data_IF_350852776265
#
_entry.id   IF_350852776265
#
_cell.length_a   1.000
_cell.length_b   1.000
_cell.length_c   1.000
_cell.angle_alpha   90.00
_cell.angle_beta   90.00
_cell.angle_gamma   90.00
#
_symmetry.space_group_name_H-M   'P 1'
#
loop_
_entity.id
_entity.type
_entity.pdbx_description
1 polymer ?
#
# COMPACT_ATOMS: atom_id res chain seq x y z
N UNK A 1 -4.94 18.21 20.24
CA UNK A 1 -5.42 17.58 19.27
C UNK A 1 -6.44 16.50 19.57
N UNK A 2 -7.75 16.46 18.39
CA UNK A 2 -8.91 16.04 18.47
C UNK A 2 -9.45 15.79 17.52
N UNK A 3 -10.26 14.55 17.65
CA UNK A 3 -11.51 14.60 15.93
C UNK A 3 -12.51 15.19 16.34
N UNK A 4 -12.75 16.49 14.90
CA UNK A 4 -14.02 17.40 15.11
C UNK A 4 -15.39 16.71 15.90
N UNK A 5 -15.53 15.22 15.42
CA UNK A 5 -16.78 14.31 16.24
C UNK A 5 -16.40 13.22 16.33
N UNK A 6 -17.03 12.93 17.41
CA UNK A 6 -17.15 11.09 17.74
C UNK A 6 -17.81 9.75 16.95
N UNK A 7 -18.47 9.96 15.81
CA UNK A 7 -18.87 9.57 14.68
C UNK A 7 -19.20 10.43 13.66
N UNK A 8 -19.07 9.63 12.17
CA UNK A 8 -19.11 9.48 10.88
C UNK A 8 -20.27 9.21 10.56
N UNK A 9 -20.96 9.44 9.48
CA UNK A 9 -22.18 8.40 8.98
C UNK A 9 -21.97 8.42 7.39
N UNK A 10 -20.93 8.26 6.52
CA UNK A 10 -20.99 8.71 5.09
C UNK A 10 -21.71 7.19 4.76
N UNK A 11 -23.02 7.53 3.05
CA UNK A 11 -23.53 6.93 2.52
C UNK A 11 -21.99 6.20 1.70
N UNK A 12 -22.37 4.82 1.35
CA UNK A 12 -21.62 3.88 0.83
C UNK A 12 -21.16 4.56 -0.47
N UNK A 13 -22.12 5.03 -1.15
CA UNK A 13 -21.82 5.69 -2.78
C UNK A 13 -21.02 7.11 -2.29
N UNK A 14 -20.86 7.92 -0.88
CA UNK A 14 -20.14 8.71 -0.91
C UNK A 14 -18.43 8.76 -1.50
N UNK A 15 -18.06 7.97 -1.80
CA UNK A 15 -17.02 7.69 -2.50
C UNK A 15 -15.44 7.78 -1.31
N UNK A 16 -15.77 8.90 -0.73
CA UNK A 16 -14.49 9.07 0.52
C UNK A 16 -15.61 10.24 1.91
N UNK A 17 -15.04 9.58 2.77
CA UNK A 17 -14.92 9.82 4.45
C UNK A 17 -14.21 11.39 5.05
N UNK A 18 -14.45 12.40 4.57
CA UNK A 18 -13.54 13.69 5.37
C UNK A 18 -13.49 13.48 6.81
N UNK A 19 -12.76 13.01 8.04
CA UNK A 19 -12.41 13.50 9.08
C UNK A 19 -11.44 14.08 9.68
N UNK A 20 -11.55 15.19 10.05
CA UNK A 20 -11.19 15.94 10.10
C UNK A 20 -10.65 16.65 11.82
N UNK A 21 -9.59 16.94 12.00
CA UNK A 21 -8.36 16.85 13.43
C UNK A 21 -8.90 18.40 13.82
N UNK A 22 -8.84 18.59 14.87
CA UNK A 22 -8.43 19.78 15.91
C UNK A 22 -7.64 19.90 15.94
N UNK A 23 -6.45 21.19 16.05
CA UNK A 23 -5.51 21.45 17.39
C UNK A 23 -6.22 22.82 17.74
N UNK A 24 -6.51 22.50 18.94
CA UNK A 24 -6.87 23.96 19.78
C UNK A 24 -5.60 24.30 21.12
N UNK A 25 -5.91 25.21 21.36
CA UNK A 25 -4.60 26.38 22.06
C UNK A 25 -3.84 26.28 22.22
N UNK A 26 -2.12 26.70 22.40
CA UNK A 26 -1.00 27.42 21.65
C UNK A 26 -0.96 26.15 20.41
N UNK A 27 -1.26 27.13 19.07
CA UNK A 27 -1.21 26.97 17.45
C UNK A 27 0.59 27.29 17.29
N UNK A 28 1.38 28.05 18.52
CA UNK A 28 2.77 29.13 17.79
C UNK A 28 3.87 27.89 17.36
N UNK A 29 3.62 26.45 17.44
CA UNK A 29 4.81 25.86 17.67
C UNK A 29 4.32 24.81 16.57
N UNK A 30 5.61 23.98 15.44
CA UNK A 30 5.02 22.83 15.11
C UNK A 30 4.34 21.80 15.91
N UNK A 31 3.21 21.22 15.42
CA UNK A 31 2.84 19.81 16.14
C UNK A 31 2.53 18.73 15.21
N UNK A 32 2.55 17.58 15.39
CA UNK A 32 2.45 15.93 15.04
C UNK A 32 1.47 15.12 15.29
N UNK A 33 0.28 14.07 14.88
CA UNK A 33 -0.42 13.51 15.32
C UNK A 33 -0.41 12.01 14.43
N UNK A 34 -0.12 11.24 14.89
CA UNK A 34 -0.52 9.98 14.09
C UNK A 34 -1.99 9.69 14.02
N UNK A 35 -1.92 9.10 12.94
CA UNK A 35 -3.80 8.63 12.41
C UNK A 35 -3.95 7.02 11.97
N UNK A 36 -4.62 6.28 12.39
CA UNK A 36 -4.94 4.97 12.02
C UNK A 36 -6.42 4.49 11.94
N UNK A 37 -7.01 4.35 10.82
CA UNK A 37 -8.39 3.16 10.83
C UNK A 37 -8.17 1.67 11.03
N UNK A 38 -9.30 1.16 12.11
CA UNK A 38 -9.05 -0.35 12.17
C UNK A 38 -10.07 -0.68 12.06
N UNK A 39 -10.63 -1.98 11.74
CA UNK A 39 -11.91 -2.80 11.70
C UNK A 39 -11.81 -4.21 12.61
N UNK A 40 -12.97 -4.79 13.00
CA UNK A 40 -12.89 -6.02 13.40
C UNK A 40 -13.87 -6.92 12.47
N UNK A 41 -13.62 -6.93 10.82
CA UNK A 41 -14.21 -7.99 10.23
C UNK A 41 -13.50 -9.22 10.00
N UNK A 42 -12.23 -8.93 10.32
CA UNK A 42 -11.29 -10.01 10.13
C UNK A 42 -10.78 -10.87 8.64
N UNK A 43 -11.34 -11.93 8.64
CA UNK A 43 -11.40 -12.66 7.47
C UNK A 43 -12.50 -13.10 7.20
N UNK A 44 -13.72 -12.37 7.29
CA UNK A 44 -15.32 -12.17 6.78
C UNK A 44 -14.80 -12.37 5.13
N UNK A 45 -15.99 -12.90 4.48
CA UNK A 45 -16.17 -12.91 3.11
C UNK A 45 -17.02 -11.59 2.82
N UNK A 46 -17.03 -10.63 1.90
CA UNK A 46 -17.23 -9.36 1.66
C UNK A 46 -18.73 -9.49 1.07
N UNK A 47 -19.39 -10.41 1.38
CA UNK A 47 -20.66 -11.00 1.29
C UNK A 47 -21.47 -11.55 2.71
N UNK A 48 -21.12 -10.72 3.61
CA UNK A 48 -21.42 -11.06 5.15
C UNK A 48 -22.46 -10.36 5.44
N UNK A 49 -23.58 -10.84 5.06
CA UNK A 49 -24.38 -9.75 5.23
C UNK A 49 -25.24 -9.08 6.82
N UNK A 50 -25.24 -8.40 6.94
CA UNK A 50 -25.49 -7.57 8.09
C UNK A 50 -24.79 -7.73 9.69
N UNK A 51 -23.35 -7.54 9.31
CA UNK A 51 -22.79 -8.10 10.25
C UNK A 51 -22.37 -6.91 11.44
N UNK A 52 -22.80 -5.54 10.69
CA UNK A 52 -22.11 -4.35 11.58
C UNK A 52 -20.79 -4.20 11.61
N UNK A 53 -20.13 -4.88 11.08
CA UNK A 53 -18.40 -4.70 10.75
C UNK A 53 -18.20 -4.60 9.62
N UNK A 54 -17.69 -3.03 9.14
CA UNK A 54 -17.29 -3.05 7.98
C UNK A 54 -15.51 -3.51 7.60
N UNK A 55 -15.05 -4.08 6.61
CA UNK A 55 -14.32 -4.41 6.16
C UNK A 55 -13.22 -3.94 5.10
N UNK A 56 -11.97 -3.48 5.53
CA UNK A 56 -11.20 -2.87 4.75
C UNK A 56 -10.41 -3.63 3.55
N UNK A 57 -11.13 -4.47 3.29
CA UNK A 57 -10.97 -5.54 2.12
C UNK A 57 -12.16 -4.92 0.73
N UNK A 58 -13.29 -4.40 1.34
CA UNK A 58 -14.27 -4.43 0.88
C UNK A 58 -15.37 -3.43 0.32
N UNK A 59 -15.10 -2.47 1.77
CA UNK A 59 -15.63 -1.46 1.87
C UNK A 59 -15.35 -0.27 2.14
N UNK A 60 -13.81 -0.31 3.00
CA UNK A 60 -13.14 1.08 2.76
C UNK A 60 -11.71 0.67 2.88
N UNK A 61 -10.72 1.66 2.16
CA UNK A 61 -9.42 1.62 2.60
C UNK A 61 -8.81 2.00 3.68
N UNK A 62 -8.09 1.10 4.37
CA UNK A 62 -7.39 0.68 5.44
C UNK A 62 -6.28 2.61 5.24
N UNK A 63 -6.35 3.41 6.07
CA UNK A 63 -6.08 4.73 6.38
C UNK A 63 -4.95 4.98 7.40
N UNK A 64 -3.71 5.21 7.19
CA UNK A 64 -2.41 5.44 8.22
C UNK A 64 -1.75 6.95 7.64
N UNK A 65 -0.86 7.35 9.10
CA UNK A 65 -0.11 8.32 8.66
C UNK A 65 -0.13 8.97 10.05
N UNK A 66 0.65 10.50 9.56
CA UNK A 66 1.09 11.55 10.75
C UNK A 66 0.53 12.63 9.85
N UNK A 67 -0.26 13.10 10.31
CA UNK A 67 -0.74 14.68 10.68
C UNK A 67 0.52 15.38 11.13
N UNK A 68 0.73 16.62 9.89
CA UNK A 68 1.65 17.29 10.20
C UNK A 68 1.44 18.96 10.17
N UNK A 69 1.43 19.39 11.42
CA UNK A 69 0.42 20.87 11.68
C UNK A 69 1.50 21.74 11.49
N UNK A 70 1.74 22.89 10.94
CA UNK A 70 2.96 23.99 10.98
C UNK A 70 2.52 25.27 11.96
N UNK A 71 3.27 25.99 12.27
CA UNK A 71 2.35 27.07 13.29
C UNK A 71 1.37 27.39 12.44
N UNK A 72 0.63 28.23 13.53
CA UNK A 72 -0.56 28.23 13.31
C UNK A 72 -1.50 27.62 12.94
N UNK A 73 -1.36 26.68 12.08
CA UNK A 73 -2.30 25.24 11.21
C UNK A 73 -3.58 24.53 13.21
N UNK A 74 -4.31 24.85 12.83
CA UNK A 74 -5.34 24.21 13.88
C UNK A 74 -6.61 23.33 12.89
N UNK A 75 -5.99 22.96 12.01
CA UNK A 75 -7.23 21.96 11.32
C UNK A 75 -6.28 21.19 10.11
N UNK A 76 -6.42 19.89 10.21
CA UNK A 76 -6.22 19.18 8.91
C UNK A 76 -7.18 17.79 8.87
N UNK A 77 -7.07 16.94 7.47
CA UNK A 77 -8.64 16.08 7.04
C UNK A 77 -7.88 15.03 6.95
N UNK A 78 -8.09 13.85 7.44
CA UNK A 78 -7.46 12.41 6.88
C UNK A 78 -9.02 12.19 5.71
N UNK A 79 -8.23 12.03 4.65
CA UNK A 79 -9.36 11.32 3.61
C UNK A 79 -9.39 9.51 3.60
N UNK A 80 -10.62 8.92 4.00
CA UNK A 80 -10.63 7.72 3.81
C UNK A 80 -11.62 7.40 2.84
N UNK A 81 -11.02 6.63 2.01
CA UNK A 81 -11.27 5.73 0.82
C UNK A 81 -13.09 4.68 0.93
N UNK A 82 -14.36 5.05 0.83
CA UNK A 82 -15.46 4.16 0.95
C UNK A 82 -15.67 3.56 -0.58
N UNK A 83 -15.76 1.95 -0.36
CA UNK A 83 -16.03 1.38 -1.62
C UNK A 83 -17.72 0.98 -1.70
N UNK A 84 -18.03 1.48 -2.98
CA UNK A 84 -19.41 0.89 -3.26
C UNK A 84 -19.81 -0.34 -3.96
N UNK A 85 -19.74 -0.97 -3.03
CA UNK A 85 -20.03 -2.24 -4.05
C UNK A 85 -21.42 -2.35 -4.26
N UNK A 86 -22.41 -3.61 -4.30
CA UNK A 86 -23.89 -3.98 -4.65
C UNK A 86 -24.23 -5.20 -3.63
N UNK A 87 -23.50 -5.17 -2.52
CA UNK A 87 -24.21 -6.50 -1.41
C UNK A 87 -25.42 -5.57 -0.55
N UNK A 88 -26.26 -6.26 -0.23
CA UNK A 88 -27.37 -5.47 0.50
C UNK A 88 -26.84 -6.16 2.16
N UNK A 89 -25.27 -5.26 2.91
CA UNK A 89 -25.08 -5.75 3.77
C UNK A 89 -25.56 -5.44 4.99
N UNK A 90 -26.63 -4.07 5.25
CA UNK A 90 -26.82 -3.05 5.91
C UNK A 90 -25.38 -2.34 6.40
N UNK A 91 -26.09 -1.59 7.88
CA UNK A 91 -24.89 -0.24 7.84
C UNK A 91 -24.01 -1.33 8.71
N UNK A 92 -22.30 -0.64 8.23
CA UNK A 92 -21.18 -1.43 9.16
C UNK A 92 -20.62 -0.38 9.75
N UNK A 93 -19.82 -0.86 10.31
CA UNK A 93 -18.65 0.19 11.35
C UNK A 93 -17.66 -0.36 11.15
N UNK A 94 -16.51 1.13 10.76
CA UNK A 94 -15.03 0.70 11.31
C UNK A 94 -14.12 2.11 12.56
N UNK A 95 -13.06 2.11 12.52
CA UNK A 95 -13.00 3.38 13.80
C UNK A 95 -11.67 4.24 13.32
N UNK A 96 -11.54 5.12 13.91
CA UNK A 96 -10.57 6.66 13.33
C UNK A 96 -9.99 6.45 14.56
N UNK A 97 -8.44 6.49 14.69
CA UNK A 97 -8.04 6.27 15.80
C UNK A 97 -6.46 7.56 15.80
N UNK A 98 -6.79 8.27 16.97
CA UNK A 98 -5.02 9.50 16.96
C UNK A 98 -4.45 8.52 18.06
N UNK A 99 -3.20 8.85 18.01
CA UNK A 99 -2.07 8.07 18.22
C UNK A 99 -0.57 8.95 18.40
N UNK A 100 0.23 8.82 19.51
CA UNK A 100 1.44 9.13 19.32
C UNK A 100 1.61 10.67 19.12
N UNK A 101 1.21 12.19 19.87
CA UNK A 101 1.15 13.28 19.54
C UNK A 101 2.70 13.54 19.83
N UNK A 102 2.84 15.13 19.21
CA UNK A 102 4.12 15.55 19.40
C UNK A 102 4.09 17.28 19.49
N UNK A 103 4.27 18.10 20.47
CA UNK A 103 4.12 19.41 19.98
C UNK A 103 2.90 19.79 21.11
N UNK A 104 1.87 18.84 20.85
CA UNK A 104 0.91 18.86 21.68
C UNK A 104 0.07 17.63 22.31
N UNK A 105 -1.01 17.75 23.11
CA UNK A 105 -1.22 16.61 23.75
C UNK A 105 -3.19 15.85 22.80
N UNK A 106 -3.23 14.81 23.15
CA UNK A 106 -4.27 14.42 22.86
C UNK A 106 -5.34 15.04 23.87
N UNK A 107 -6.78 15.34 23.11
CA UNK A 107 -8.28 15.57 23.89
C UNK A 107 -9.17 14.51 23.55
N UNK A 108 -10.02 14.68 24.15
CA UNK A 108 -11.73 14.17 23.31
C UNK A 108 -12.36 14.63 22.34
N UNK A 109 -12.66 14.16 21.11
CA UNK A 109 -12.71 12.38 21.03
C UNK A 109 -11.54 12.06 20.60
N UNK A 110 -10.54 11.51 21.01
CA UNK A 110 -9.44 10.70 20.26
C UNK A 110 -9.59 9.28 19.19
N UNK A 111 -10.81 8.94 19.61
CA UNK A 111 -11.45 8.03 18.68
C UNK A 111 -12.68 8.20 18.04
N UNK A 112 -13.25 7.86 17.18
CA UNK A 112 -14.44 7.94 16.11
C UNK A 112 -14.98 6.52 15.45
N UNK A 113 -15.97 6.39 15.38
CA UNK A 113 -16.83 5.32 14.61
C UNK A 113 -16.66 6.31 13.21
N UNK A 114 -16.38 5.41 12.38
CA UNK A 114 -17.39 5.59 11.07
C UNK A 114 -18.54 4.48 10.94
N UNK A 115 -19.78 5.12 10.61
CA UNK A 115 -20.38 3.71 10.34
C UNK A 115 -21.13 4.57 8.96
N UNK A 116 -20.62 3.51 8.28
CA UNK A 116 -21.05 3.74 6.59
C UNK A 116 -22.68 3.21 6.70
N UNK A 117 -23.17 4.41 6.02
CA UNK A 117 -24.63 3.90 5.37
C UNK A 117 -24.91 3.07 3.83
N UNK A 118 -25.51 1.57 4.08
CA UNK A 118 -25.37 0.92 2.56
C UNK A 118 -26.42 1.66 2.03
N UNK A 119 -26.46 1.60 0.56
CA UNK A 119 -27.22 1.91 -0.25
C UNK A 119 -27.98 0.96 -1.13
N UNK A 120 -28.15 -0.58 -1.12
CA UNK A 120 -28.64 -1.01 -1.33
C UNK A 120 -29.69 -2.01 -0.67
N UNK A 121 -30.57 -2.15 -1.23
CA UNK A 121 -31.80 -3.09 -0.70
C UNK A 121 -32.19 -4.56 -1.14
N UNK A 122 -30.93 -5.06 -2.56
CA UNK A 122 -31.03 -6.44 -2.59
C UNK A 122 -29.71 -6.18 -3.55
N UNK A 123 -29.05 -7.36 -3.43
CA UNK A 123 -27.97 -7.98 -4.45
C UNK A 123 -27.92 -7.16 -5.41
N UNK A 124 -26.89 -6.22 -6.07
CA UNK A 124 -27.27 -5.83 -7.77
C UNK A 124 -26.25 -6.71 -8.79
N UNK A 125 -25.89 -5.71 -9.51
CA UNK A 125 -25.36 -6.43 -10.45
C UNK A 125 -23.05 -6.13 -10.43
N UNK A 126 -22.63 -6.85 -10.30
CA UNK A 126 -21.25 -6.30 -9.87
C UNK A 126 -20.47 -5.56 -10.84
N UNK A 127 -19.93 -3.97 -9.99
CA UNK A 127 -19.87 -2.78 -10.65
C UNK A 127 -17.99 -3.15 -10.97
N UNK A 128 -17.49 -3.68 -10.52
CA UNK A 128 -16.48 -4.35 -11.34
C UNK A 128 -16.30 -4.37 -12.74
N UNK A 129 -17.29 -4.86 -13.61
CA UNK A 129 -17.01 -4.97 -15.13
C UNK A 129 -17.10 -3.39 -15.56
N UNK A 130 -17.50 -2.62 -15.14
CA UNK A 130 -18.01 -0.98 -15.54
C UNK A 130 -16.32 -0.42 -15.53
N UNK A 131 -15.70 0.16 -16.18
CA UNK A 131 -14.60 0.43 -16.32
C UNK A 131 -14.29 1.53 -15.48
N UNK A 132 -14.93 2.48 -15.31
CA UNK A 132 -14.38 3.79 -14.61
C UNK A 132 -14.47 3.21 -12.65
N UNK A 133 -15.36 2.37 -12.39
CA UNK A 133 -15.16 1.62 -11.24
C UNK A 133 -13.96 1.14 -11.03
N UNK A 134 -13.70 0.02 -12.09
CA UNK A 134 -12.67 -0.96 -11.99
C UNK A 134 -11.10 -0.09 -11.95
N UNK A 135 -11.28 1.02 -13.26
CA UNK A 135 -9.92 1.97 -12.42
C UNK A 135 -10.18 2.75 -11.18
N UNK A 136 -11.32 3.22 -10.78
CA UNK A 136 -10.99 4.07 -9.29
C UNK A 136 -10.42 2.82 -8.17
N UNK A 137 -10.57 1.59 -8.35
CA UNK A 137 -10.24 0.52 -7.62
C UNK A 137 -8.75 0.25 -7.13
N UNK A 138 -8.05 0.29 -9.23
CA UNK A 138 -6.88 0.41 -8.99
C UNK A 138 -6.40 1.70 -8.59
N UNK A 139 -7.11 2.90 -8.41
CA UNK A 139 -6.21 3.70 -7.36
C UNK A 139 -6.22 3.54 -6.38
N UNK A 140 -7.72 3.41 -5.15
CA UNK A 140 -7.63 2.48 -4.30
C UNK A 140 -6.47 1.51 -4.05
N UNK A 141 -6.10 0.70 -4.76
CA UNK A 141 -6.07 -0.66 -4.09
C UNK A 141 -4.28 -0.43 -3.75
N UNK A 142 -3.53 -0.10 -5.17
CA UNK A 142 -2.38 0.12 -5.32
C UNK A 142 -1.52 1.60 -5.00
N UNK A 143 -2.74 2.80 -4.94
CA UNK A 143 -2.27 4.13 -4.57
C UNK A 143 -2.62 4.39 -3.22
N UNK A 144 -3.90 4.00 -2.87
CA UNK A 144 -4.06 4.05 -1.59
C UNK A 144 -5.01 5.54 -1.79
N UNK A 145 -5.49 6.17 -2.54
CA UNK A 145 -6.02 7.34 -3.15
C UNK A 145 -7.11 7.51 -4.08
N UNK A 146 -7.41 8.25 -3.75
CA UNK A 146 -8.80 8.40 -5.31
C UNK A 146 -8.14 8.92 -6.31
N UNK A 147 -8.77 8.88 -7.26
CA UNK A 147 -8.25 8.89 -8.87
C UNK A 147 -7.97 10.59 -8.92
N UNK A 148 -6.93 11.54 -9.70
CA UNK A 148 -7.59 12.49 -9.91
C UNK A 148 -8.66 12.31 -11.32
N UNK A 149 -9.18 13.27 -11.73
CA UNK A 149 -10.60 12.88 -12.74
C UNK A 149 -9.63 13.29 -14.06
N UNK A 150 -8.27 13.35 -14.14
CA UNK A 150 -7.42 13.71 -15.27
C UNK A 150 -7.08 11.91 -15.59
N UNK A 151 -6.59 11.29 -14.75
CA UNK A 151 -6.27 9.90 -14.84
C UNK A 151 -7.39 9.01 -14.65
N UNK A 152 -8.53 9.27 -13.83
CA UNK A 152 -9.86 8.70 -14.16
C UNK A 152 -10.50 8.18 -15.58
N UNK A 153 -10.00 9.65 -16.16
CA UNK A 153 -10.93 9.85 -17.59
C UNK A 153 -9.91 9.19 -18.46
N UNK A 154 -8.53 8.89 -18.37
CA UNK A 154 -7.67 8.55 -19.34
C UNK A 154 -7.58 6.94 -19.35
N UNK A 155 -7.81 6.45 -18.20
CA UNK A 155 -7.58 4.84 -17.66
C UNK A 155 -8.70 4.22 -18.07
N UNK A 156 -10.23 5.37 -17.82
CA UNK A 156 -11.49 4.60 -18.22
C UNK A 156 -11.52 4.60 -19.63
N UNK A 157 -11.17 5.43 -20.71
CA UNK A 157 -11.36 5.95 -22.02
C UNK A 157 -10.40 4.30 -22.95
N UNK A 158 -9.36 3.82 -21.72
CA UNK A 158 -8.75 2.99 -22.33
C UNK A 158 -9.47 1.75 -22.63
N UNK A 159 -10.26 1.17 -22.19
CA UNK A 159 -10.99 0.18 -21.65
C UNK A 159 -12.66 0.64 -22.86
N UNK A 160 -12.96 1.95 -22.32
CA UNK A 160 -14.48 2.33 -23.03
C UNK A 160 -13.57 2.20 -24.65
N UNK A 161 -13.15 2.51 -25.22
CA UNK A 161 -12.18 2.62 -26.47
C UNK A 161 -12.74 1.24 -27.17
N UNK A 162 -12.86 0.43 -26.35
CA UNK A 162 -12.95 -1.02 -27.19
C UNK A 162 -14.48 -1.14 -27.57
N UNK A 163 -15.83 -0.34 -27.33
CA UNK A 163 -17.06 0.07 -27.33
C UNK A 163 -17.60 -1.60 -26.72
N UNK A 164 -18.14 -3.04 -27.70
CA UNK A 164 -18.66 -4.10 -27.18
C UNK A 164 -17.90 -5.10 -27.54
N UNK A 165 -16.46 -5.09 -27.85
CA UNK A 165 -15.88 -5.99 -28.20
C UNK A 165 -15.30 -6.44 -26.75
N UNK A 166 -15.52 -7.27 -26.51
CA UNK A 166 -15.23 -7.87 -25.09
C UNK A 166 -13.74 -8.68 -25.52
N UNK A 167 -13.05 -9.10 -26.64
CA UNK A 167 -11.73 -9.37 -26.40
C UNK A 167 -11.16 -8.50 -26.28
N UNK A 168 -11.20 -7.55 -27.06
CA UNK A 168 -10.41 -5.89 -26.23
C UNK A 168 -10.46 -5.54 -25.50
N UNK A 169 -11.74 -5.43 -24.29
CA UNK A 169 -12.08 -5.31 -23.28
C UNK A 169 -11.29 -5.98 -22.26
N UNK A 170 -11.03 -7.54 -22.17
CA UNK A 170 -9.99 -8.64 -21.76
C UNK A 170 -8.47 -7.72 -21.56
N UNK A 171 -8.47 -7.64 -22.71
CA UNK A 171 -7.48 -7.44 -22.75
C UNK A 171 -6.96 -5.91 -22.42
N UNK A 172 -7.36 -4.74 -22.67
CA UNK A 172 -7.62 -3.62 -22.27
C UNK A 172 -7.44 -3.58 -20.40
N UNK A 173 -8.58 -4.49 -20.18
CA UNK A 173 -8.22 -4.39 -18.32
C UNK A 173 -7.00 -4.99 -17.85
N UNK A 174 -6.57 -6.08 -18.85
CA UNK A 174 -5.43 -6.68 -18.13
C UNK A 174 -4.07 -5.36 -18.21
N UNK A 175 -4.09 -4.43 -19.41
CA UNK A 175 -3.08 -3.73 -19.64
C UNK A 175 -3.08 -2.67 -18.61
N UNK A 176 -4.23 -2.50 -18.56
CA UNK A 176 -4.51 -0.96 -17.61
C UNK A 176 -4.38 -1.48 -16.30
N UNK A 177 -4.77 -3.12 -15.83
CA UNK A 177 -4.35 -3.29 -14.04
C UNK A 177 -2.73 -3.31 -14.43
N UNK A 178 -1.99 -4.06 -15.13
CA UNK A 178 -0.49 -4.08 -15.54
C UNK A 178 0.45 -2.53 -15.26
N UNK A 179 -0.18 -1.73 -15.95
CA UNK A 179 0.34 -0.32 -15.52
C UNK A 179 0.34 0.49 -14.50
N UNK A 180 -0.72 0.17 -13.50
CA UNK A 180 -0.78 0.72 -12.19
C UNK A 180 0.70 0.09 -11.33
N UNK A 181 1.03 -1.24 -11.56
CA UNK A 181 2.04 -1.57 -10.43
C UNK A 181 3.07 -1.14 -11.49
N UNK A 182 3.35 -0.81 -12.72
CA UNK A 182 4.55 -0.50 -13.65
C UNK A 182 4.85 1.11 -13.56
N UNK A 183 3.40 1.37 -12.80
CA UNK A 183 3.86 3.27 -13.31
C UNK A 183 5.05 3.83 -12.44
N UNK A 184 4.94 4.97 -12.67
CA UNK A 184 6.35 5.97 -11.60
C UNK A 184 5.98 5.98 -10.67
N UNK A 185 4.37 6.25 -9.83
CA UNK A 185 3.76 6.27 -9.09
C UNK A 185 4.09 4.83 -7.91
N UNK A 186 3.76 3.80 -8.67
CA UNK A 186 3.84 2.50 -7.60
C UNK A 186 5.34 2.07 -7.68
N UNK A 187 6.18 2.07 -8.61
CA UNK A 187 7.43 2.26 -8.67
C UNK A 187 8.35 2.66 -7.81
N UNK A 188 8.16 3.91 -7.22
CA UNK A 188 8.59 4.91 -6.45
C UNK A 188 8.07 5.24 -5.30
N UNK A 189 6.76 4.59 -4.98
CA UNK A 189 6.43 4.25 -3.55
C UNK A 189 5.74 2.93 -3.30
N UNK A 190 4.92 1.80 -3.34
CA UNK A 190 5.12 0.62 -3.05
C UNK A 190 6.37 -0.26 -3.31
N UNK A 191 6.86 -0.25 -4.22
CA UNK A 191 7.65 -1.28 -4.80
C UNK A 191 9.04 -0.18 -4.13
N UNK A 192 9.35 0.96 -3.91
CA UNK A 192 10.46 1.39 -3.06
C UNK A 192 10.41 0.88 -2.07
N UNK A 193 9.21 0.63 -0.89
CA UNK A 193 9.02 0.05 0.29
C UNK A 193 9.00 -1.44 0.53
N UNK A 194 8.44 -1.91 -0.46
CA UNK A 194 8.86 -3.51 -0.37
C UNK A 194 10.43 -3.71 -0.43
N UNK A 195 11.51 -2.86 -1.11
CA UNK A 195 12.25 -3.13 -1.52
C UNK A 195 13.34 -2.76 -0.41
N UNK A 196 13.23 -1.60 0.48
CA UNK A 196 13.21 -1.21 2.00
C UNK A 196 13.58 -2.13 2.52
N UNK A 197 12.35 -2.93 2.62
CA UNK A 197 12.18 -4.20 3.91
C UNK A 197 12.91 -5.22 3.80
N UNK A 198 13.27 -5.64 2.19
CA UNK A 198 14.04 -6.18 1.55
C UNK A 198 15.69 -6.22 2.10
N UNK A 199 16.49 -4.95 1.53
CA UNK A 199 17.32 -4.58 2.43
C UNK A 199 17.83 -4.20 3.60
N UNK A 200 16.87 -3.69 4.59
CA UNK A 200 16.79 -3.86 5.83
C UNK A 200 16.23 -5.38 6.52
N UNK A 201 15.75 -6.01 6.05
CA UNK A 201 15.95 -7.32 6.87
C UNK A 201 16.13 -8.49 6.13
N UNK A 202 16.07 -8.36 4.98
CA UNK A 202 16.43 -9.75 3.87
C UNK A 202 15.00 -10.37 3.56
N UNK A 203 15.13 -11.86 3.28
CA UNK A 203 14.10 -12.10 3.21
C UNK A 203 13.35 -13.27 4.26
N UNK A 204 11.84 -13.57 4.44
CA UNK A 204 11.52 -14.40 5.55
C UNK A 204 11.25 -15.71 4.88
N UNK A 205 11.25 -16.48 5.12
CA UNK A 205 11.18 -17.95 5.06
C UNK A 205 9.74 -18.49 4.97
N UNK A 206 9.17 -19.09 4.14
CA UNK A 206 7.76 -19.80 3.93
C UNK A 206 7.84 -21.26 3.05
N UNK A 207 7.06 -21.56 3.68
CA UNK A 207 6.59 -23.26 3.48
C UNK A 207 5.38 -23.16 2.40
N UNK A 208 5.79 -24.09 1.07
CA UNK A 208 4.97 -24.32 0.00
C UNK A 208 4.55 -25.91 -0.10
N UNK A 209 3.39 -26.08 -0.99
CA UNK A 209 3.29 -27.56 -1.31
C UNK A 209 3.41 -27.54 -2.53
N UNK A 210 3.54 -26.42 -3.42
CA UNK A 210 3.64 -26.57 -4.93
C UNK A 210 4.79 -27.52 -5.90
N UNK A 211 4.68 -28.58 -6.14
CA UNK A 211 5.49 -29.47 -6.59
C UNK A 211 5.80 -30.21 -5.80
N UNK A 212 5.52 -30.43 -4.35
CA UNK A 212 5.99 -31.05 -3.15
C UNK A 212 6.28 -30.16 -2.45
N UNK A 213 6.15 -30.65 -0.63
CA UNK A 213 6.31 -29.43 0.03
C UNK A 213 7.92 -29.14 0.25
N UNK A 214 8.11 -28.22 0.22
CA UNK A 214 9.45 -27.25 0.75
C UNK A 214 9.70 -25.79 1.27
N UNK A 215 10.55 -25.30 1.63
CA UNK A 215 10.67 -24.09 2.07
C UNK A 215 11.32 -23.13 1.29
N UNK A 216 10.54 -22.01 1.10
CA UNK A 216 10.88 -21.00 -0.31
C UNK A 216 11.53 -19.77 0.71
N UNK A 217 12.50 -18.64 0.08
CA UNK A 217 12.88 -17.18 0.38
C UNK A 217 11.54 -16.56 -0.30
N UNK A 218 10.80 -16.02 0.68
CA UNK A 218 9.54 -14.48 0.01
C UNK A 218 9.78 -13.25 1.04
N UNK A 219 9.27 -12.51 0.22
CA UNK A 219 9.14 -10.94 1.01
C UNK A 219 9.12 -10.90 2.24
N UNK A 220 10.03 -10.63 3.63
CA UNK A 220 9.68 -10.22 4.59
C UNK A 220 8.62 -9.25 5.19
N UNK A 221 8.12 -8.64 4.39
CA UNK A 221 7.05 -7.62 4.28
C UNK A 221 5.58 -8.26 4.25
N UNK A 222 5.01 -7.45 5.24
CA UNK A 222 3.77 -7.79 5.51
C UNK A 222 2.83 -6.75 5.04
N UNK A 223 1.42 -6.87 4.46
CA UNK A 223 0.73 -5.88 4.05
C UNK A 223 0.06 -5.21 5.07
N UNK A 224 0.21 -5.25 6.66
CA UNK A 224 -0.47 -4.58 7.67
C UNK A 224 1.14 -3.42 7.63
N UNK A 225 2.48 -3.68 7.45
CA UNK A 225 3.42 -2.86 7.34
C UNK A 225 3.78 -2.00 5.60
N UNK A 226 2.84 -2.77 4.84
CA UNK A 226 3.37 -2.23 3.60
C UNK A 226 2.01 -1.05 3.47
N UNK A 227 1.06 -0.82 3.82
CA UNK A 227 0.20 -0.17 3.39
C UNK A 227 0.55 1.42 4.11
N UNK A 228 0.53 1.48 5.23
CA UNK A 228 0.76 2.87 5.76
C UNK A 228 2.40 3.21 5.77
N UNK A 229 3.04 2.40 5.19
CA UNK A 229 4.86 2.97 4.32
C UNK A 229 4.74 3.74 3.20
N UNK A 230 3.99 3.09 2.13
CA UNK A 230 3.51 3.25 0.98
C UNK A 230 2.54 4.72 0.64
N UNK A 231 1.54 4.63 2.01
CA UNK A 231 0.78 6.13 1.92
C UNK A 231 1.71 6.82 2.21
N UNK A 232 2.71 7.06 3.56
CA UNK A 232 3.37 7.94 3.54
C UNK A 232 4.46 8.33 2.54
N UNK A 233 4.63 7.39 1.67
CA UNK A 233 5.81 7.95 0.73
C UNK A 233 4.99 8.43 -0.98
N UNK A 234 3.03 7.86 -0.84
CA UNK A 234 2.38 8.46 -1.82
C UNK A 234 1.36 9.78 -1.33
N UNK A 235 1.64 10.39 -0.09
CA UNK A 235 1.08 11.43 0.60
C UNK A 235 1.02 12.57 -0.26
N UNK A 236 -0.29 12.79 -1.07
CA UNK A 236 -0.53 14.13 -1.82
C UNK A 236 0.54 14.09 -3.60
N UNK A 237 1.04 12.37 -3.54
CA UNK A 237 1.97 13.09 -4.99
C UNK A 237 0.81 12.44 -5.75
N UNK A 238 0.51 12.99 -7.05
CA UNK A 238 -0.04 13.28 -8.12
C UNK A 238 0.80 13.32 -9.52
N UNK A 239 1.16 12.40 -9.99
CA UNK A 239 2.37 11.84 -10.99
C UNK A 239 1.97 13.21 -12.25
N UNK A 240 2.44 13.99 -12.60
CA UNK A 240 2.35 15.25 -13.58
C UNK A 240 2.02 16.50 -12.96
N UNK A 241 1.32 16.25 -11.78
CA UNK A 241 0.72 17.29 -11.40
C UNK A 241 2.31 18.26 -11.01
N UNK A 242 2.18 19.62 -10.90
CA UNK A 242 3.63 20.78 -11.33
C UNK A 242 4.10 20.54 -9.32
N UNK A 243 5.58 20.44 -9.46
CA UNK A 243 5.85 19.86 -8.27
C UNK A 243 5.88 18.85 -7.32
N UNK A 244 5.41 17.60 -8.30
CA UNK A 244 5.02 16.37 -7.90
C UNK A 244 6.72 15.24 -7.19
N UNK A 245 7.64 15.35 -8.22
CA UNK A 245 8.92 15.07 -7.66
C UNK A 245 9.15 15.52 -6.45
N UNK A 246 9.25 16.86 -6.34
CA UNK A 246 9.90 17.29 -4.79
C UNK A 246 8.94 16.87 -3.65
N UNK A 247 7.80 16.56 -3.83
CA UNK A 247 6.53 16.01 -2.94
C UNK A 247 7.19 14.81 -2.39
N UNK A 248 7.54 13.84 -3.64
CA UNK A 248 7.78 12.65 -3.53
C UNK A 248 9.16 12.29 -3.31
N UNK A 249 10.38 12.90 -3.60
CA UNK A 249 11.63 13.06 -2.62
C UNK A 249 11.64 13.79 -1.42
N UNK A 250 10.79 14.59 -0.81
CA UNK A 250 10.62 14.83 0.60
C UNK A 250 9.62 13.64 1.06
N UNK A 251 9.00 13.19 0.91
CA UNK A 251 8.42 12.13 1.54
C UNK A 251 9.12 10.84 1.68
N UNK A 252 10.28 10.54 0.40
CA UNK A 252 10.69 9.50 0.83
C UNK A 252 12.03 9.34 1.39
N UNK A 253 12.68 10.65 1.63
CA UNK A 253 13.64 11.18 2.62
C UNK A 253 13.33 10.99 4.00
N UNK A 254 11.90 11.18 4.53
CA UNK A 254 11.32 11.38 5.68
C UNK A 254 10.90 10.08 6.43
N UNK A 255 10.26 8.87 5.37
CA UNK A 255 10.53 8.15 5.26
C UNK A 255 11.81 6.70 5.89
N UNK A 256 12.64 7.11 5.03
CA UNK A 256 13.35 6.46 5.31
C UNK A 256 14.30 6.94 6.39
N UNK A 257 14.31 7.83 6.69
CA UNK A 257 14.53 8.92 8.47
C UNK A 257 14.09 8.03 9.37
N UNK A 258 12.65 8.39 9.01
CA UNK A 258 11.75 7.56 10.50
C UNK A 258 12.15 5.90 10.42
N UNK A 259 11.93 5.22 9.25
CA UNK A 259 12.02 3.55 9.42
C UNK A 259 13.52 3.56 10.46
N UNK A 260 14.49 3.99 9.99
CA UNK A 260 16.04 3.89 10.63
C UNK A 260 15.39 3.75 12.33
N UNK A 261 14.84 4.58 13.05
CA UNK A 261 14.55 4.76 14.06
C UNK A 261 13.61 3.80 14.79
N UNK A 262 13.05 2.69 14.03
CA UNK A 262 12.09 1.54 14.26
C UNK A 262 12.67 0.73 15.05
N UNK A 263 12.12 0.33 16.18
CA UNK A 263 12.79 -0.57 17.10
C UNK A 263 13.55 -1.81 16.24
N UNK A 264 12.87 -2.79 15.20
CA UNK A 264 12.97 -3.70 14.34
C UNK A 264 14.54 -3.31 13.83
N UNK A 265 14.59 -2.32 13.42
CA UNK A 265 15.94 -1.52 12.49
C UNK A 265 16.96 -1.27 13.59
N UNK A 266 16.76 -0.30 14.80
CA UNK A 266 17.89 -0.23 15.73
C UNK A 266 18.26 -1.82 16.58
N UNK A 267 17.36 -2.38 16.65
CA UNK A 267 17.69 -3.90 16.59
C UNK A 267 18.35 -4.78 15.63
N UNK A 268 18.67 -4.82 14.66
CA UNK A 268 19.39 -5.25 13.85
C UNK A 268 20.60 -4.43 13.17
N UNK A 269 20.54 -3.39 13.69
CA UNK A 269 21.58 -2.18 12.92
C UNK A 269 21.96 -1.71 14.51
N UNK A 270 22.71 -2.21 15.42
CA UNK A 270 23.33 -1.40 16.28
C UNK A 270 24.07 -0.06 16.39
N UNK A 271 24.21 0.66 16.72
CA UNK A 271 24.91 2.20 17.02
C UNK A 271 26.17 1.68 16.42
N UNK A 272 26.96 0.14 17.61
CA UNK A 272 27.87 0.04 16.94
C UNK A 272 28.74 -0.24 16.01
N UNK A 273 27.50 -0.60 15.06
CA UNK A 273 28.57 -1.71 13.68
C UNK A 273 29.25 -0.15 13.05
N UNK A 274 30.06 -0.55 12.44
CA UNK A 274 30.84 -0.08 11.79
C UNK A 274 30.20 0.53 10.22
N UNK A 275 30.83 1.63 9.77
CA UNK A 275 29.97 1.68 8.60
C UNK A 275 29.93 0.74 7.23
N UNK A 276 31.79 -0.54 7.64
CA UNK A 276 31.33 -1.57 6.38
C UNK A 276 30.40 -2.11 6.77
N UNK A 277 30.29 -2.87 8.12
CA UNK A 277 29.11 -3.90 8.31
C UNK A 277 28.16 -3.54 8.06
N UNK A 278 27.45 -2.13 8.14
CA UNK A 278 26.30 -1.79 8.21
C UNK A 278 26.20 -2.29 6.39
N UNK A 279 26.84 -1.44 5.67
CA UNK A 279 26.57 -1.75 3.93
C UNK A 279 26.59 -3.07 3.73
N UNK A 280 27.65 -3.91 4.19
CA UNK A 280 27.70 -4.90 3.80
C UNK A 280 26.36 -6.20 4.67
N UNK A 281 26.15 -5.62 5.00
CA UNK A 281 24.77 -6.33 5.90
C UNK A 281 23.39 -5.67 4.65
N UNK A 282 23.60 -4.78 4.67
CA UNK A 282 22.27 -3.89 3.64
C UNK A 282 22.68 -4.71 2.40
N UNK A 283 23.80 -4.62 1.52
CA UNK A 283 24.08 -5.49 0.26
C UNK A 283 24.22 -7.27 0.36
N UNK A 284 24.02 -7.67 1.23
CA UNK A 284 23.68 -8.98 1.49
C UNK A 284 22.24 -9.29 1.66
N UNK A 285 21.47 -8.53 2.22
CA UNK A 285 20.39 -8.88 2.52
C UNK A 285 19.87 -8.44 0.76
N UNK A 286 20.23 -7.61 0.19
CA UNK A 286 20.18 -6.92 -1.21
C UNK A 286 20.53 -7.75 -2.42
N UNK A 287 21.11 -9.03 -1.84
CA UNK A 287 21.32 -10.30 -2.92
C UNK A 287 22.85 -10.03 -3.42
N UNK A 288 23.55 -9.01 -2.94
CA UNK A 288 24.89 -8.54 -3.34
C UNK A 288 24.42 -7.83 -4.67
N UNK A 289 23.52 -7.22 -4.62
CA UNK A 289 23.45 -6.14 -5.78
C UNK A 289 24.56 -5.36 -6.15
N UNK A 290 24.93 -4.14 -4.86
CA UNK A 290 25.92 -3.57 -5.34
C UNK A 290 27.38 -4.00 -5.85
N UNK A 291 27.88 -3.46 -6.95
CA UNK A 291 29.22 -3.14 -7.30
C UNK A 291 30.11 -3.18 -6.29
N UNK A 292 31.19 -3.75 -6.23
CA UNK A 292 32.42 -3.25 -5.33
C UNK A 292 32.57 -1.93 -5.51
N UNK A 293 32.70 -0.95 -6.31
CA UNK A 293 32.74 0.23 -6.35
C UNK A 293 31.65 1.30 -5.42
N UNK A 294 30.20 0.93 -5.63
CA UNK A 294 29.23 1.19 -5.22
C UNK A 294 29.36 1.04 -3.98
N UNK A 295 29.40 -0.07 -3.45
CA UNK A 295 29.90 -0.45 -1.93
C UNK A 295 31.08 0.26 -1.21
N UNK A 296 32.08 0.24 -2.16
CA UNK A 296 33.04 1.27 -1.41
C UNK A 296 32.78 2.47 -0.86
N UNK A 297 31.48 3.44 -2.10
CA UNK A 297 31.58 5.02 -2.16
C UNK A 297 30.30 4.76 -0.94
N UNK A 298 29.44 3.78 -0.88
CA UNK A 298 28.48 4.20 0.29
C UNK A 298 29.30 3.96 1.67
N UNK A 299 30.36 2.89 1.94
CA UNK A 299 31.25 3.08 2.96
C UNK A 299 32.14 4.22 3.32
N UNK A 300 32.51 4.51 2.32
CA UNK A 300 33.36 6.17 2.81
C UNK A 300 32.38 7.45 2.69
N UNK A 301 30.87 7.70 2.30
CA UNK A 301 30.28 8.70 2.58
C UNK A 301 29.75 8.47 3.81
N UNK A 302 29.22 7.11 4.63
CA UNK A 302 29.11 7.03 5.82
C UNK A 302 29.91 7.13 6.96
N UNK A 303 31.33 6.77 6.60
CA UNK A 303 32.41 6.68 7.71
C UNK A 303 32.71 8.09 7.66
N UNK A 304 32.50 9.04 6.59
CA UNK A 304 32.86 10.45 6.56
C UNK A 304 32.12 11.29 7.43
N UNK A 305 30.79 10.68 7.27
CA UNK A 305 29.28 11.30 8.00
C UNK A 305 28.94 12.30 6.93
N UNK A 306 28.90 12.09 5.26
CA UNK A 306 28.53 12.76 4.55
C UNK A 306 27.03 12.10 4.28
N UNK A 307 27.18 10.98 4.28
CA UNK A 307 25.67 10.41 4.40
C UNK A 307 25.16 9.52 5.82
N UNK A 308 23.89 9.94 5.91
CA UNK A 308 23.21 9.10 7.25
C UNK A 308 22.99 7.71 6.57
N UNK A 309 22.78 7.11 7.83
CA UNK A 309 22.87 5.46 7.49
C UNK A 309 20.58 5.40 7.19
N UNK A 310 19.92 6.41 6.66
CA UNK A 310 18.86 6.05 6.45
C UNK A 310 19.30 6.45 4.86
N UNK A 311 19.80 7.35 4.41
CA UNK A 311 20.54 7.74 3.30
C UNK A 311 21.10 6.81 2.62
N UNK A 312 21.93 5.91 3.21
CA UNK A 312 22.35 4.52 2.40
C UNK A 312 21.63 3.49 2.57
N UNK A 313 21.02 3.76 3.44
CA UNK A 313 19.54 2.26 3.69
C UNK A 313 18.79 2.40 2.17
N UNK A 314 18.37 3.97 1.74
CA UNK A 314 17.78 4.53 0.58
C UNK A 314 18.48 3.62 -0.48
N UNK A 315 19.83 4.39 -1.21
CA UNK A 315 20.51 3.90 -2.08
C UNK A 315 20.68 2.56 -2.21
N UNK A 316 20.74 1.61 -1.43
CA UNK A 316 20.85 0.03 -1.98
C UNK A 316 19.34 -0.37 -1.92
N UNK A 317 18.67 0.25 -1.73
CA UNK A 317 17.31 0.01 -1.81
C UNK A 317 16.63 0.37 -3.77
N UNK A 318 17.42 1.59 -4.08
CA UNK A 318 17.10 2.88 -5.33
C UNK A 318 18.35 1.88 -6.09
N UNK A 319 18.89 0.98 -5.63
CA UNK A 319 19.93 -0.17 -6.81
C UNK A 319 19.21 -0.34 -8.01
N UNK A 320 20.36 -0.41 -9.05
CA UNK A 320 19.11 -0.76 -10.22
C UNK A 320 19.31 -2.25 -10.91
N UNK A 321 20.01 -2.91 -10.02
CA UNK A 321 20.52 -4.33 -9.93
C UNK A 321 19.29 -5.28 -8.94
N UNK A 322 19.42 -4.33 -7.62
CA UNK A 322 18.55 -4.48 -6.92
C UNK A 322 16.69 -4.35 -7.41
N UNK A 323 16.58 -3.87 -8.21
CA UNK A 323 15.17 -3.19 -8.90
C UNK A 323 14.98 -4.14 -9.71
N UNK A 324 16.25 -4.54 -10.51
CA UNK A 324 15.87 -5.75 -11.44
C UNK A 324 15.61 -6.70 -10.97
N UNK A 325 16.66 -7.47 -10.20
CA UNK A 325 16.41 -8.59 -8.96
C UNK A 325 15.07 -9.10 -8.47
N UNK A 326 14.56 -7.72 -7.99
CA UNK A 326 13.42 -8.07 -6.64
C UNK A 326 12.09 -7.81 -8.07
N UNK A 327 12.15 -7.89 -8.47
CA UNK A 327 10.79 -7.13 -9.72
C UNK A 327 9.91 -8.13 -9.39
N UNK A 328 10.28 -9.06 -10.14
CA UNK A 328 8.78 -10.72 -10.67
C UNK A 328 8.32 -10.74 -9.00
N UNK A 329 9.18 -10.99 -7.71
CA UNK A 329 9.09 -11.67 -6.95
C UNK A 329 8.47 -10.33 -6.10
N UNK A 330 8.25 -9.18 -5.95
CA UNK A 330 7.23 -7.86 -5.76
C UNK A 330 6.45 -8.18 -7.00
N UNK A 331 6.20 -8.36 -7.45
CA UNK A 331 5.01 -8.26 -8.95
C UNK A 331 4.13 -9.00 -8.30
N UNK A 332 4.36 -10.57 -8.11
CA UNK A 332 4.04 -11.44 -7.34
C UNK A 332 2.83 -11.15 -5.96
N UNK A 333 3.83 -10.53 -5.03
CA UNK A 333 3.54 -10.20 -3.77
C UNK A 333 2.20 -8.81 -4.40
N UNK A 334 2.31 -8.06 -5.19
CA UNK A 334 1.35 -6.93 -5.26
C UNK A 334 0.15 -7.59 -6.41
N UNK A 335 -0.06 -8.62 -6.36
CA UNK A 335 -1.46 -9.49 -6.64
C UNK A 335 -2.62 -9.82 -5.58
N UNK A 336 -1.24 -10.29 -4.36
CA UNK A 336 -2.21 -10.30 -3.26
C UNK A 336 -2.63 -9.23 -2.58
N UNK A 337 -1.60 -7.96 -2.91
CA UNK A 337 -1.87 -7.09 -1.76
C UNK A 337 -3.00 -6.13 -2.75
N UNK A 338 -2.51 -5.68 -3.86
CA UNK A 338 -3.30 -5.11 -4.69
C UNK A 338 -4.89 -5.49 -4.39
N UNK A 339 -4.89 -6.89 -5.33
CA UNK A 339 -6.06 -7.10 -5.93
C UNK A 339 -7.23 -7.93 -4.58
N UNK A 340 -6.27 -8.72 -3.86
CA UNK A 340 -6.75 -9.22 -2.82
C UNK A 340 -7.32 -9.00 -1.49
N UNK A 341 -6.34 -7.70 -1.04
CA UNK A 341 -6.14 -7.46 -0.26
C UNK A 341 -5.57 -7.79 1.04
N UNK A 342 -4.49 -8.92 1.29
CA UNK A 342 -4.41 -9.51 1.59
C UNK A 342 -2.69 -10.32 1.75
N UNK A 343 -2.38 -11.45 2.80
CA UNK A 343 -0.94 -11.64 2.72
C UNK A 343 -0.79 -12.64 1.74
N UNK A 344 0.01 -13.45 0.77
CA UNK A 344 0.12 -14.76 0.14
C UNK A 344 -0.58 -15.94 0.66
N UNK A 345 -0.49 -15.51 2.44
CA UNK A 345 -0.44 -17.05 3.06
C UNK A 345 -1.53 -17.03 4.36
N UNK A 346 -2.33 -15.97 4.08
CA UNK A 346 -3.32 -15.55 5.09
C UNK A 346 -4.57 -16.44 4.33
N UNK A 347 -5.82 -16.77 5.19
CA UNK A 347 -6.89 -17.26 4.24
C UNK A 347 -7.36 -16.83 3.08
N UNK A 348 -7.88 -17.51 2.28
CA UNK A 348 -8.05 -18.84 2.07
C UNK A 348 -6.79 -19.36 1.97
N UNK A 349 -5.75 -19.06 1.74
CA UNK A 349 -4.11 -19.82 1.75
C UNK A 349 -4.04 -20.55 3.04
N UNK A 350 -3.21 -21.40 3.52
CA UNK A 350 -2.58 -21.77 4.61
C UNK A 350 -0.91 -21.53 4.82
N UNK A 351 -0.86 -21.18 3.34
CA UNK A 351 0.91 -21.13 3.09
C UNK A 351 1.42 -20.41 1.92
N UNK A 352 2.24 -20.63 1.14
CA UNK A 352 2.83 -19.18 0.64
C UNK A 352 2.58 -20.57 -1.40
N UNK A 353 1.91 -21.44 -0.95
CA UNK A 353 1.54 -22.61 -2.24
C UNK A 353 1.49 -21.69 -3.63
N UNK A 354 0.39 -20.58 -2.98
CA UNK A 354 0.05 -19.36 -4.57
C UNK A 354 0.97 -18.62 -4.93
N UNK A 355 2.18 -17.94 -3.69
CA UNK A 355 2.41 -17.63 -4.56
C UNK A 355 3.85 -17.83 -5.51
N UNK A 356 4.11 -18.94 -4.57
CA UNK A 356 5.27 -19.75 -5.59
C UNK A 356 4.72 -20.62 -6.30
N UNK A 357 3.26 -21.30 -6.86
CA UNK A 357 3.33 -21.22 -8.07
C UNK A 357 3.14 -19.85 -9.06
N UNK A 358 2.61 -18.78 -8.93
CA UNK A 358 2.88 -17.96 -9.81
C UNK A 358 4.41 -17.24 -9.82
N UNK A 359 4.99 -17.29 -9.12
CA UNK A 359 6.53 -17.05 -9.25
C UNK A 359 7.29 -17.93 -10.22
N UNK A 360 6.87 -18.90 -9.70
CA UNK A 360 7.52 -19.91 -10.77
C UNK A 360 6.89 -19.92 -12.06
N UNK A 361 5.87 -19.52 -12.35
CA UNK A 361 5.20 -18.94 -13.83
C UNK A 361 5.62 -18.24 -14.23
N UNK A 362 5.62 -17.00 -13.06
CA UNK A 362 6.11 -15.73 -13.94
C UNK A 362 7.63 -15.73 -14.56
N UNK A 363 8.35 -16.57 -13.17
CA UNK A 363 9.75 -16.88 -14.20
C UNK A 363 10.03 -17.85 -15.05
N UNK A 364 9.20 -18.69 -15.65
CA UNK A 364 9.05 -19.44 -17.21
C UNK A 364 9.20 -18.42 -18.09
N UNK A 365 8.23 -17.42 -17.92
CA UNK A 365 8.18 -16.73 -18.95
C UNK A 365 8.56 -15.30 -19.01
N UNK A 366 9.74 -15.11 -18.23
CA UNK A 366 10.93 -14.42 -17.84
C UNK A 366 10.50 -12.99 -17.58
N UNK A 367 9.35 -12.79 -16.65
CA UNK A 367 9.28 -12.11 -16.38
C UNK A 367 7.71 -10.96 -17.17
N UNK A 368 7.14 -11.91 -18.58
CA UNK A 368 6.06 -11.76 -18.84
C UNK A 368 5.01 -11.92 -17.84
N UNK A 369 4.18 -11.04 -17.89
CA UNK A 369 2.89 -11.15 -17.21
C UNK A 369 1.92 -11.52 -17.77
N UNK A 370 2.11 -11.27 -19.44
CA UNK A 370 0.44 -11.48 -20.05
C UNK A 370 0.58 -12.81 -20.94
N UNK A 371 2.08 -13.80 -20.65
CA UNK A 371 2.57 -14.56 -21.44
C UNK A 371 1.66 -15.86 -20.04
N UNK A 372 2.23 -15.16 -18.69
CA UNK A 372 2.10 -16.09 -17.84
C UNK A 372 0.59 -15.93 -17.07
N UNK A 373 -0.12 -15.02 -17.75
CA UNK A 373 -1.54 -14.60 -17.91
C UNK A 373 -1.85 -14.28 -16.24
N UNK A 374 -0.69 -13.72 -15.81
CA UNK A 374 -0.82 -13.45 -14.26
C UNK A 374 -1.42 -12.41 -13.86
N UNK A 375 -1.79 -11.45 -14.23
CA UNK A 375 -2.63 -10.21 -14.26
C UNK A 375 -4.12 -10.69 -14.01
N UNK A 376 -4.27 -11.52 -15.69
CA UNK A 376 -5.48 -11.76 -15.88
C UNK A 376 -6.23 -12.92 -14.49
N UNK A 377 -5.35 -13.88 -14.29
CA UNK A 377 -5.85 -14.75 -13.10
C UNK A 377 -6.54 -13.81 -12.06
N UNK A 378 -5.70 -13.20 -11.23
CA UNK A 378 -6.13 -12.51 -10.29
C UNK A 378 -7.22 -11.63 -10.61
N UNK A 379 -7.47 -10.87 -11.66
CA UNK A 379 -8.72 -9.57 -11.90
C UNK A 379 -9.91 -10.37 -11.95
N UNK A 380 -9.77 -11.47 -12.65
CA UNK A 380 -11.00 -12.16 -13.27
C UNK A 380 -11.10 -13.53 -11.97
N UNK A 381 -10.49 -13.67 -10.64
CA UNK A 381 -10.46 -14.70 -9.95
C UNK A 381 -11.73 -14.57 -9.27
N UNK A 382 -12.66 -15.33 -8.30
CA UNK A 382 -13.54 -15.06 -7.35
C UNK A 382 -13.37 -14.20 -6.51
N UNK A 383 -12.40 -14.55 -6.37
CA UNK A 383 -11.73 -13.46 -4.44
C UNK A 383 -11.85 -12.55 -4.61
N UNK A 384 -11.18 -11.76 -5.81
CA UNK A 384 -10.86 -10.22 -6.15
C UNK A 384 -12.40 -10.27 -6.91
N UNK A 385 -13.33 -10.64 -7.55
CA UNK A 385 -14.77 -9.73 -8.05
C UNK A 385 -16.04 -10.22 -7.37
N UNK A 386 -15.82 -11.07 -6.10
CA UNK A 386 -16.68 -11.14 -4.90
C UNK A 386 -16.26 -9.89 -3.50
N UNK A 387 -15.35 -9.23 -3.66
CA UNK A 387 -15.24 -8.15 -3.00
C UNK A 387 -15.85 -6.96 -3.62
N UNK A 388 -16.95 -6.85 -4.50
CA UNK A 388 -18.17 -5.82 -4.93
C UNK A 388 -19.03 -6.33 -5.37
N UNK A 389 -19.79 -7.90 -5.48
CA UNK A 389 -20.93 -8.31 -6.10
C UNK A 389 -20.55 -9.80 -6.36
N UNK A 390 -21.92 -10.33 -6.58
CA UNK A 390 -21.76 -12.17 -7.30
C UNK A 390 -20.56 -12.18 -8.49
#
# INVERSE_FOLDING_TARGET
>A
MHLNASSYGPGENAGTVAVTVMRTGDSSGVATVNYATSDSAGNNDCNALNTGMANSRCDYETTAGTLRFAAGETSKTILIPIVDDVYAEGTESFTVTLSSPSGALLASPSVASVTINDNETTTGTNPINQAGFFVRLHYIDFFTREPDAGGLSFWTNQITSCGTDQACIDIRRINVSAAFFLSIEFQETGYLVERIYRVAYGNATGTSTFGGTHQLSVPVIRLNEFLPDTQQIGRGVVVGQAGWEQVLENNKQAFVAEFVQRARFSTVYTGTMSAGQYVDTLNSNAGNALSVTERNQLVSELTSGAWTRSQVLRAVAEDADLNTAEFNRAFVLMQFYGYLRRNPNDAPDKDYTGYDFWLGKLNQFNGNFVNAEMVKAFIVSGEYKQRFGP
#
